data_IF_824064351214
#
_entry.id   IF_824064351214
#
_cell.length_a   1.000
_cell.length_b   1.000
_cell.length_c   1.000
_cell.angle_alpha   90.00
_cell.angle_beta   90.00
_cell.angle_gamma   90.00
#
_symmetry.space_group_name_H-M   'P 1'
#
loop_
_entity.id
_entity.type
_entity.pdbx_description
1 polymer ?
#
# COMPACT_ATOMS: atom_id res chain seq x y z
N UNK A 1 -2.13 14.50 -16.53
CA UNK A 1 -2.18 13.43 -16.94
C UNK A 1 -2.90 12.65 -15.69
N UNK A 2 -4.11 12.07 -15.66
CA UNK A 2 -4.93 11.54 -14.37
C UNK A 2 -4.17 9.94 -14.47
N UNK A 3 -3.52 9.78 -13.45
CA UNK A 3 -3.08 8.44 -12.88
C UNK A 3 -4.27 7.71 -12.27
N UNK A 4 -5.26 6.81 -13.17
CA UNK A 4 -6.09 6.02 -12.94
C UNK A 4 -5.75 4.70 -11.85
N UNK A 5 -4.63 4.39 -11.98
CA UNK A 5 -4.15 3.22 -11.32
C UNK A 5 -4.04 3.95 -9.31
N UNK A 6 -3.22 4.66 -9.26
CA UNK A 6 -3.32 5.63 -8.07
C UNK A 6 -4.87 5.71 -7.40
N UNK A 7 -5.23 6.47 -8.50
CA UNK A 7 -6.72 7.43 -7.78
C UNK A 7 -7.74 6.20 -7.54
N UNK A 8 -7.78 4.84 -8.28
CA UNK A 8 -8.20 4.19 -7.98
C UNK A 8 -7.92 3.04 -6.79
N UNK A 9 -6.45 3.26 -6.47
CA UNK A 9 -6.06 2.21 -5.18
C UNK A 9 -6.04 3.29 -3.89
N UNK A 10 -5.71 4.36 -3.87
CA UNK A 10 -6.24 6.04 -2.43
C UNK A 10 -7.62 5.80 -2.84
N UNK A 11 -8.73 5.47 -3.39
CA UNK A 11 -10.23 5.08 -3.12
C UNK A 11 -10.32 4.03 -2.30
N UNK A 12 -9.98 2.80 -2.48
CA UNK A 12 -9.51 1.63 -2.29
C UNK A 12 -9.63 1.62 -1.29
N UNK A 13 -8.52 2.31 -0.63
CA UNK A 13 -7.66 2.70 0.83
C UNK A 13 -8.41 3.58 1.79
N UNK A 14 -8.85 4.97 0.91
CA UNK A 14 -9.11 5.38 1.71
C UNK A 14 -11.21 4.85 2.35
N UNK A 15 -11.60 4.31 1.58
CA UNK A 15 -12.67 3.56 1.90
C UNK A 15 -12.17 2.31 3.31
N UNK A 16 -10.72 1.40 3.08
CA UNK A 16 -10.77 0.76 4.41
C UNK A 16 -9.89 1.43 5.19
N UNK A 17 -9.05 2.22 5.59
CA UNK A 17 -8.11 3.17 6.46
C UNK A 17 -8.52 4.56 6.41
N UNK A 18 -9.54 4.68 6.34
CA UNK A 18 -9.93 6.38 6.07
C UNK A 18 -9.42 7.59 5.54
N UNK A 19 -9.83 8.61 6.11
CA UNK A 19 -8.88 9.81 5.38
C UNK A 19 -7.93 9.96 5.20
N UNK A 20 -7.18 10.26 3.70
CA UNK A 20 -5.56 10.46 3.93
C UNK A 20 -5.41 11.49 4.06
N UNK A 21 -3.88 11.86 4.44
CA UNK A 21 -3.40 13.21 4.48
C UNK A 21 -2.30 12.92 3.73
N UNK A 22 -1.95 14.45 2.62
CA UNK A 22 -1.11 14.45 1.78
C UNK A 22 0.43 14.46 1.71
N UNK A 23 1.24 13.66 0.98
CA UNK A 23 2.85 14.25 1.48
C UNK A 23 3.08 15.05 1.45
N UNK A 24 4.28 15.59 1.94
CA UNK A 24 4.38 17.43 2.11
C UNK A 24 5.48 17.44 0.54
N UNK A 25 6.15 16.19 0.34
CA UNK A 25 6.59 16.45 -1.61
C UNK A 25 5.72 16.14 -2.77
N UNK A 26 4.15 15.82 -2.63
CA UNK A 26 3.16 15.67 -2.85
C UNK A 26 3.45 14.74 -4.14
N UNK A 27 4.34 13.69 -3.56
CA UNK A 27 4.67 12.47 -4.33
C UNK A 27 3.73 11.20 -4.01
N UNK A 28 2.75 11.35 -3.18
CA UNK A 28 1.47 10.37 -2.67
C UNK A 28 0.73 10.64 -1.16
N UNK A 29 0.18 9.77 -0.60
CA UNK A 29 -0.77 9.90 0.64
C UNK A 29 -0.67 9.26 1.59
N UNK A 30 -0.95 9.64 2.87
CA UNK A 30 -0.82 8.28 3.77
C UNK A 30 -1.97 8.41 4.68
N UNK A 31 -2.27 7.19 5.19
CA UNK A 31 -3.40 6.92 6.19
C UNK A 31 -2.53 6.66 7.26
N UNK A 32 -3.28 6.94 8.71
CA UNK A 32 -2.92 6.88 10.11
C UNK A 32 -4.14 6.33 10.77
N UNK A 33 -5.01 5.64 10.55
CA UNK A 33 -5.89 5.37 11.25
C UNK A 33 -5.96 4.18 11.98
N UNK A 34 -5.11 3.21 11.50
CA UNK A 34 -5.14 1.99 11.99
C UNK A 34 -3.48 1.53 11.64
N UNK A 35 -2.24 2.72 12.08
CA UNK A 35 -0.62 2.34 12.04
C UNK A 35 -0.70 3.38 10.63
N UNK A 36 0.39 3.05 9.69
CA UNK A 36 0.86 3.62 8.57
C UNK A 36 1.20 2.83 7.59
N UNK A 37 0.05 3.57 6.92
CA UNK A 37 0.22 3.19 4.98
C UNK A 37 0.53 4.30 4.49
N UNK A 38 1.38 4.12 3.58
CA UNK A 38 1.70 5.39 2.47
C UNK A 38 1.66 4.67 0.87
N UNK A 39 0.59 5.46 0.43
CA UNK A 39 0.61 5.35 -1.36
C UNK A 39 1.35 6.53 -1.98
N UNK A 40 2.18 5.76 -2.72
CA UNK A 40 3.44 6.98 -3.40
C UNK A 40 2.48 6.69 -5.65
N UNK A 41 2.59 7.84 -6.03
CA UNK A 41 2.58 8.18 -7.94
C UNK A 41 3.66 8.48 -8.36
N UNK A 42 5.09 8.17 -7.73
CA UNK A 42 6.07 8.74 -8.59
C UNK A 42 7.32 8.28 -7.24
N UNK A 43 8.27 8.58 -7.60
CA UNK A 43 9.35 7.69 -7.10
C UNK A 43 8.89 6.56 -6.56
N UNK A 44 9.38 5.83 -8.00
CA UNK A 44 8.12 4.62 -8.26
C UNK A 44 9.48 3.74 -8.72
N UNK A 45 9.39 2.10 -8.68
CA UNK A 45 9.96 1.42 -9.64
C UNK A 45 9.72 1.49 -10.72
N UNK A 46 10.64 1.11 -12.21
CA UNK A 46 10.30 1.14 -13.48
C UNK A 46 8.76 -0.12 -13.69
N UNK A 47 8.01 0.44 -13.80
CA UNK A 47 6.65 -0.10 -14.31
C UNK A 47 5.49 -0.17 -13.91
N UNK A 48 5.70 0.87 -12.57
CA UNK A 48 4.64 0.81 -11.76
C UNK A 48 3.66 1.99 -11.84
N UNK A 49 2.45 2.33 -12.02
CA UNK A 49 2.10 3.57 -11.88
C UNK A 49 1.28 3.94 -10.37
N UNK A 50 1.21 3.12 -9.20
CA UNK A 50 1.74 3.16 -8.03
C UNK A 50 2.58 2.05 -7.22
N UNK A 51 2.55 2.56 -5.93
CA UNK A 51 3.31 1.60 -5.26
C UNK A 51 2.50 1.98 -3.52
N UNK A 52 2.36 0.81 -2.54
CA UNK A 52 1.88 0.98 -1.65
C UNK A 52 2.78 0.52 -0.53
N UNK A 53 3.31 1.15 0.77
CA UNK A 53 4.37 1.02 1.91
C UNK A 53 3.13 0.98 3.00
N UNK A 54 3.53 0.02 4.20
CA UNK A 54 3.21 -0.79 4.79
C UNK A 54 4.06 -0.77 6.25
N UNK A 55 3.42 0.00 7.42
CA UNK A 55 4.64 -0.21 8.62
C UNK A 55 3.57 -1.00 9.08
N UNK A 56 4.41 -2.33 9.34
CA UNK A 56 4.11 -3.38 9.90
C UNK A 56 3.77 -3.53 11.39
N UNK A 57 4.42 -3.01 12.59
CA UNK A 57 4.21 -2.73 13.78
C UNK A 57 2.93 -2.23 14.15
N UNK A 58 2.53 -1.34 13.87
CA UNK A 58 1.15 -0.79 14.50
C UNK A 58 -0.03 -1.26 13.85
N UNK A 59 0.50 -1.48 12.26
CA UNK A 59 -0.57 -2.00 11.54
C UNK A 59 -1.59 -2.97 12.59
N UNK A 60 -0.25 -4.26 12.78
CA UNK A 60 0.12 -5.57 12.97
C UNK A 60 -1.04 -5.67 14.37
N UNK A 61 -0.53 -4.09 15.59
CA UNK A 61 -1.30 -3.66 17.03
C UNK A 61 -2.21 -3.38 16.87
N UNK A 62 -2.97 -2.91 15.49
CA UNK A 62 -3.92 -2.08 15.69
C UNK A 62 -5.51 -3.07 15.37
N UNK A 63 -4.51 -4.48 14.63
CA UNK A 63 -6.02 -5.40 13.74
C UNK A 63 -5.72 -6.67 14.50
N UNK A 64 -4.88 -6.60 15.72
CA UNK A 64 -4.40 -8.11 16.48
C UNK A 64 -4.19 -8.79 15.81
N UNK A 65 -3.17 -8.61 15.16
CA UNK A 65 -2.16 -9.70 13.96
C UNK A 65 -1.06 -9.99 14.86
N UNK A 66 -0.66 -11.14 14.30
CA UNK A 66 0.71 -11.28 14.50
C UNK A 66 1.51 -10.44 13.43
N UNK A 67 2.57 -9.81 13.71
CA UNK A 67 3.55 -9.08 12.50
C UNK A 67 3.89 -10.21 11.11
N UNK A 68 4.15 -11.40 11.59
CA UNK A 68 4.83 -12.63 10.82
C UNK A 68 3.50 -12.46 9.59
N UNK A 69 1.99 -12.86 10.26
CA UNK A 69 0.99 -12.88 9.55
C UNK A 69 1.12 -12.22 8.44
N UNK A 70 0.92 -10.84 9.08
CA UNK A 70 0.99 -9.49 8.05
C UNK A 70 1.33 -9.32 6.96
N UNK A 71 3.55 -9.58 7.34
CA UNK A 71 4.16 -9.61 6.10
C UNK A 71 3.81 -10.83 5.24
N UNK A 72 3.32 -12.03 5.58
CA UNK A 72 2.85 -13.07 4.63
C UNK A 72 1.92 -12.60 3.73
N UNK A 73 0.88 -11.94 4.19
CA UNK A 73 -0.03 -11.43 3.51
C UNK A 73 0.90 -10.56 2.93
N UNK A 74 1.94 -9.42 3.10
CA UNK A 74 1.84 -8.28 1.80
C UNK A 74 2.54 -9.50 0.52
N UNK A 75 3.63 -10.17 1.49
CA UNK A 75 4.57 -10.53 0.52
C UNK A 75 3.47 -11.47 -0.81
N UNK A 76 2.36 -12.21 -0.42
CA UNK A 76 1.19 -12.61 -1.06
C UNK A 76 0.86 -11.80 -2.27
N UNK A 77 0.74 -10.64 -1.73
CA UNK A 77 0.26 -9.73 -2.68
C UNK A 77 1.22 -8.98 -3.59
N UNK A 78 2.42 -8.57 -3.14
CA UNK A 78 3.62 -8.60 -3.89
C UNK A 78 3.74 -9.31 -5.20
N UNK A 79 3.88 -11.49 -4.92
CA UNK A 79 3.75 -12.29 -5.95
C UNK A 79 2.64 -12.44 -6.26
N UNK A 80 1.83 -11.97 -6.14
CA UNK A 80 0.18 -11.39 -6.78
C UNK A 80 0.83 -10.54 -7.68
N UNK A 81 0.70 -9.02 -8.18
CA UNK A 81 1.25 -8.30 -8.67
C UNK A 81 2.50 -8.31 -9.35
N UNK A 82 3.50 -9.17 -8.63
CA UNK A 82 5.00 -9.64 -9.47
C UNK A 82 5.63 -8.07 -10.08
N UNK A 83 5.65 -7.06 -9.64
CA UNK A 83 6.02 -5.90 -9.60
C UNK A 83 7.05 -5.27 -9.15
N UNK A 84 8.13 -5.09 -9.53
CA UNK A 84 9.28 -4.40 -8.63
C UNK A 84 8.88 -3.43 -7.77
N UNK A 85 9.68 -2.80 -6.44
CA UNK A 85 9.26 -2.21 -5.86
C UNK A 85 10.37 -1.10 -5.55
N UNK A 86 10.37 0.11 -5.22
CA UNK A 86 11.71 1.04 -4.94
C UNK A 86 11.95 0.15 -3.41
N UNK A 87 13.18 0.32 -2.74
CA UNK A 87 13.54 0.18 -1.49
C UNK A 87 14.36 1.43 -0.85
N UNK A 88 13.41 1.58 0.30
CA UNK A 88 13.57 2.74 0.79
C UNK A 88 14.67 2.45 1.89
N UNK A 89 16.21 2.39 1.54
CA UNK A 89 17.21 2.20 2.34
C UNK A 89 16.94 2.58 4.33
N UNK A 90 15.98 3.57 4.55
CA UNK A 90 16.08 3.76 5.89
C UNK A 90 15.04 3.86 6.66
N UNK A 91 13.82 2.79 5.52
CA UNK A 91 13.45 1.95 6.58
C UNK A 91 12.75 0.67 5.76
N UNK A 92 13.27 0.21 5.93
CA UNK A 92 12.59 -1.36 5.35
C UNK A 92 10.99 -1.94 5.84
N UNK A 93 10.10 -0.90 5.49
CA UNK A 93 8.85 -1.37 5.51
C UNK A 93 8.37 -2.49 3.65
N UNK A 94 7.44 -3.40 3.85
CA UNK A 94 6.93 -4.45 2.90
C UNK A 94 6.27 -3.14 2.05
N UNK A 95 6.71 -3.16 0.70
CA UNK A 95 6.13 -2.80 -0.54
C UNK A 95 5.04 -3.18 -1.47
N UNK A 96 4.25 -2.67 -2.31
CA UNK A 96 3.37 -3.55 -3.40
C UNK A 96 3.57 -2.58 -4.45
N UNK A 97 3.91 -2.73 -5.72
CA UNK A 97 3.96 -2.40 -6.83
C UNK A 97 2.20 -2.51 -7.60
N UNK A 98 2.39 -1.69 -8.35
CA UNK A 98 0.97 -1.75 -9.21
C UNK A 98 1.11 -0.98 -10.23
N UNK A 99 0.85 -1.60 -11.17
CA UNK A 99 0.52 -1.24 -12.35
C UNK A 99 -0.32 -0.89 -13.23
N UNK A 100 -1.44 -1.68 -13.08
CA UNK A 100 -2.62 -1.75 -13.51
C UNK A 100 -3.95 -1.80 -12.81
N UNK A 101 -5.02 -1.01 -12.85
CA UNK A 101 -6.07 -1.15 -12.04
C UNK A 101 -6.54 -2.71 -11.82
N UNK A 102 -6.04 -3.86 -12.45
CA UNK A 102 -6.75 -4.92 -11.96
C UNK A 102 -5.82 -5.14 -10.36
N UNK A 103 -4.44 -4.92 -10.85
CA UNK A 103 -3.83 -5.32 -9.92
C UNK A 103 -4.17 -4.70 -8.63
N UNK A 104 -4.83 -3.13 -8.52
CA UNK A 104 -5.14 -2.58 -7.65
C UNK A 104 -6.77 -3.56 -6.89
N UNK A 105 -7.22 -4.52 -7.79
CA UNK A 105 -8.25 -5.12 -7.31
C UNK A 105 -8.32 -6.22 -6.62
N UNK A 106 -6.85 -6.50 -7.29
CA UNK A 106 -6.26 -8.03 -6.30
C UNK A 106 -5.93 -7.62 -4.87
N UNK A 107 -5.00 -6.76 -4.54
CA UNK A 107 -4.34 -6.18 -4.37
C UNK A 107 -5.52 -5.64 -2.50
N UNK A 108 -6.30 -5.20 -2.95
CA UNK A 108 -7.83 -4.49 -2.25
C UNK A 108 -8.23 -5.78 -1.66
N UNK A 109 -8.47 -6.94 -2.52
CA UNK A 109 -9.47 -8.08 -2.20
C UNK A 109 -8.87 -9.06 -1.44
N UNK A 110 -7.26 -8.88 -1.60
CA UNK A 110 -6.37 -9.65 -0.15
C UNK A 110 -6.59 -8.99 1.12
N UNK A 111 -6.22 -7.28 0.95
CA UNK A 111 -6.20 -6.98 2.34
C UNK A 111 -7.63 -6.71 2.62
N UNK A 112 -8.45 -7.30 2.33
CA UNK A 112 -9.85 -7.07 3.24
C UNK A 112 -10.31 -7.85 4.07
N UNK A 113 -9.39 -8.50 4.47
CA UNK A 113 -9.04 -9.04 6.38
C UNK A 113 -8.81 -8.19 6.98
N UNK A 114 -8.26 -6.86 6.64
CA UNK A 114 -7.34 -6.08 7.70
C UNK A 114 -8.98 -4.73 7.52
N UNK A 115 -10.12 -5.14 7.59
CA UNK A 115 -11.45 -4.47 8.05
C UNK A 115 -11.80 -4.91 9.55
N UNK A 116 -11.72 -3.75 10.21
CA UNK A 116 -12.42 -3.74 11.54
C UNK A 116 -13.83 -3.62 11.30
#
# INVERSE_FOLDING_TARGET
MENAVYNKALAALKNQFGMPRPLLNKNGARFLRNGTITIYHTELAPGNQAEITFNVQPISSSFGIAPAKLNALLDECRRLTGHPTEVNKLQDWPRIGLATEADVTLVMDKLVVLKK
#
